data_IF_167314080184
#
_entry.id   IF_167314080184
#
_cell.length_a   1.000
_cell.length_b   1.000
_cell.length_c   1.000
_cell.angle_alpha   90.00
_cell.angle_beta   90.00
_cell.angle_gamma   90.00
#
_symmetry.space_group_name_H-M   'P 1'
#
loop_
_entity.id
_entity.type
_entity.pdbx_description
1 polymer ?
#
# COMPACT_ATOMS: atom_id res chain seq x y z
N UNK A 1 -20.60 -7.84 -10.70
CA UNK A 1 -19.29 -7.48 -10.11
C UNK A 1 -19.35 -7.09 -8.69
N UNK A 2 -19.31 -8.38 -7.96
CA UNK A 2 -19.22 -7.57 -6.42
C UNK A 2 -18.10 -9.23 -6.32
N UNK A 3 -16.88 -9.05 -5.58
CA UNK A 3 -16.33 -9.69 -4.54
C UNK A 3 -15.25 -8.80 -3.91
N UNK A 4 -14.27 -8.24 -4.56
CA UNK A 4 -13.02 -7.18 -3.71
C UNK A 4 -12.60 -5.64 -4.96
N UNK A 5 -13.25 -4.39 -4.16
CA UNK A 5 -13.05 -3.85 -4.33
C UNK A 5 -11.82 -3.16 -3.41
N UNK A 6 -10.74 -2.18 -4.22
CA UNK A 6 -9.74 -2.22 -3.62
C UNK A 6 -10.10 -0.48 -4.37
N UNK A 7 -9.48 0.47 -2.83
CA UNK A 7 -9.93 1.71 -3.01
C UNK A 7 -8.41 1.99 -3.47
N UNK A 8 -8.66 3.27 -4.31
CA UNK A 8 -6.90 4.07 -5.17
C UNK A 8 -6.19 3.94 -4.22
N UNK A 9 -6.06 3.79 -2.96
CA UNK A 9 -5.09 4.20 -1.73
C UNK A 9 -4.50 2.89 -1.52
N UNK A 10 -5.23 1.69 -1.42
CA UNK A 10 -4.75 0.36 -1.91
C UNK A 10 -4.15 -0.07 -2.65
N UNK A 11 -4.82 0.31 -3.80
CA UNK A 11 -3.88 -0.28 -5.34
C UNK A 11 -2.66 0.40 -5.15
N UNK A 12 -2.81 1.62 -5.30
CA UNK A 12 -1.18 2.18 -5.16
C UNK A 12 -0.45 1.34 -3.98
N UNK A 13 -0.66 1.23 -2.46
CA UNK A 13 0.27 0.61 -1.94
C UNK A 13 0.29 -0.59 -2.27
N UNK A 14 -0.39 -1.82 -2.82
CA UNK A 14 0.06 -3.17 -3.08
C UNK A 14 0.71 -2.75 -3.90
N UNK A 15 0.73 -2.28 -4.91
CA UNK A 15 1.80 -1.44 -6.57
C UNK A 15 2.91 -1.62 -5.86
N UNK A 16 2.92 -0.26 -4.74
CA UNK A 16 4.45 -0.27 -4.28
C UNK A 16 5.00 -1.58 -3.65
N UNK A 17 4.60 -2.08 -3.23
CA UNK A 17 4.96 -3.46 -2.32
C UNK A 17 5.39 -4.46 -3.68
N UNK A 18 4.43 -4.30 -4.56
CA UNK A 18 5.11 -5.46 -5.51
C UNK A 18 6.44 -5.14 -6.11
N UNK A 19 6.59 -3.35 -6.06
CA UNK A 19 7.71 -3.02 -6.64
C UNK A 19 9.51 -3.14 -5.86
N UNK A 20 8.97 -2.70 -4.23
CA UNK A 20 9.79 -3.34 -3.57
C UNK A 20 10.22 -4.38 -3.31
N UNK A 21 9.12 -5.25 -3.72
CA UNK A 21 9.61 -6.90 -3.25
C UNK A 21 9.92 -7.12 -2.09
N UNK A 22 10.90 -7.94 -1.55
CA UNK A 22 11.66 -7.84 -0.47
C UNK A 22 12.05 -6.65 0.60
N UNK A 23 11.82 -5.98 -0.05
CA UNK A 23 12.48 -4.76 1.03
C UNK A 23 10.93 -3.86 1.30
N UNK A 24 10.08 -4.06 0.87
CA UNK A 24 8.60 -3.34 1.35
C UNK A 24 8.20 -3.38 2.60
N UNK A 25 9.01 -2.48 3.67
CA UNK A 25 8.64 -2.37 4.92
C UNK A 25 7.97 -0.66 5.06
N UNK A 26 7.32 -0.72 5.89
CA UNK A 26 6.48 0.61 6.05
C UNK A 26 7.11 1.65 5.32
N UNK A 27 8.35 2.00 6.18
CA UNK A 27 9.07 3.24 5.84
C UNK A 27 9.49 3.57 4.23
N UNK A 28 10.08 1.86 3.43
CA UNK A 28 10.28 1.73 2.52
C UNK A 28 9.30 2.00 1.22
N UNK A 29 7.79 1.65 1.92
CA UNK A 29 6.30 1.88 0.71
C UNK A 29 6.44 3.38 0.64
N UNK A 30 6.29 4.27 2.21
CA UNK A 30 6.18 5.69 1.98
C UNK A 30 7.00 6.18 1.42
N UNK A 31 8.14 6.05 1.83
CA UNK A 31 9.07 7.05 0.92
C UNK A 31 9.05 6.75 -0.85
N UNK A 32 8.72 5.53 -1.36
CA UNK A 32 8.54 5.42 -2.31
C UNK A 32 7.50 5.65 -3.02
N UNK A 33 6.31 5.95 -2.20
CA UNK A 33 5.01 6.69 -2.55
C UNK A 33 5.22 7.99 -2.73
N UNK A 34 5.87 8.30 -1.54
CA UNK A 34 6.17 10.30 -1.55
C UNK A 34 6.89 10.57 -2.76
N UNK A 35 7.81 10.14 -2.76
CA UNK A 35 8.82 9.70 -4.46
C UNK A 35 7.92 9.87 -5.73
N UNK A 36 7.21 9.07 -5.95
CA UNK A 36 6.59 9.18 -6.86
C UNK A 36 5.69 9.52 -7.13
N UNK A 37 4.48 10.30 -6.11
CA UNK A 37 3.12 10.69 -6.25
C UNK A 37 3.30 12.20 -5.83
N UNK A 38 4.59 12.89 -5.39
CA UNK A 38 4.92 13.70 -4.54
C UNK A 38 3.92 14.28 -3.82
N UNK A 39 3.48 13.57 -3.15
CA UNK A 39 2.02 13.10 -2.26
C UNK A 39 2.71 12.82 -0.78
N UNK A 40 2.35 13.45 0.32
CA UNK A 40 2.48 13.14 1.68
C UNK A 40 1.75 12.04 2.05
N UNK A 41 2.14 10.80 2.84
CA UNK A 41 1.34 9.93 3.06
C UNK A 41 1.29 9.67 4.44
N UNK A 42 0.22 9.53 5.42
CA UNK A 42 0.03 9.40 6.60
C UNK A 42 0.42 8.22 7.07
N UNK A 43 1.61 8.00 8.35
CA UNK A 43 1.86 6.94 8.36
C UNK A 43 0.41 5.73 8.84
N UNK A 44 -0.67 6.32 9.94
CA UNK A 44 -1.61 6.07 10.20
C UNK A 44 -2.51 5.31 8.68
N UNK A 45 -2.58 5.89 7.50
CA UNK A 45 -3.25 5.68 6.10
C UNK A 45 -2.41 4.57 5.72
N UNK A 46 -1.36 4.63 5.87
CA UNK A 46 -0.77 2.84 5.37
C UNK A 46 -0.71 2.20 6.01
N UNK A 47 -0.52 2.10 7.66
CA UNK A 47 -1.12 1.18 8.09
C UNK A 47 -2.05 0.60 8.25
N UNK A 48 -3.24 1.42 7.86
CA UNK A 48 -5.21 0.68 7.67
C UNK A 48 -5.21 -0.09 6.42
N UNK A 49 -4.16 1.20 4.91
CA UNK A 49 -4.20 0.05 4.23
C UNK A 49 -3.51 -1.28 3.71
N UNK A 50 -2.74 -1.43 4.20
CA UNK A 50 -1.98 -2.86 4.88
C UNK A 50 -2.82 -3.63 5.48
N UNK A 51 -2.98 -3.54 6.56
CA UNK A 51 -4.17 -4.68 7.23
C UNK A 51 -5.48 -4.38 6.04
N UNK A 52 -5.81 -3.34 5.75
CA UNK A 52 -7.01 -4.05 4.58
C UNK A 52 -6.39 -5.07 3.87
N UNK A 53 -5.27 -4.86 3.05
CA UNK A 53 -4.72 -5.54 2.24
C UNK A 53 -4.98 -7.06 2.67
N UNK A 54 -4.24 -7.09 3.61
CA UNK A 54 -3.84 -8.20 4.46
C UNK A 54 -5.40 -9.58 4.33
N UNK A 55 -6.49 -8.18 5.10
CA UNK A 55 -7.30 -8.89 5.90
C UNK A 55 -8.30 -9.31 4.24
N UNK A 56 -8.18 -8.70 3.26
CA UNK A 56 -8.47 -9.16 2.19
C UNK A 56 -7.82 -10.15 1.34
N UNK A 57 -6.33 -10.64 2.16
CA UNK A 57 -6.19 -11.77 1.26
C UNK A 57 -4.55 -11.21 0.32
N UNK A 58 -4.49 -10.27 0.20
CA UNK A 58 -3.54 -10.20 -1.07
C UNK A 58 -2.30 -9.93 -0.51
N UNK A 59 -1.97 -9.32 0.85
CA UNK A 59 -0.43 -9.55 1.59
C UNK A 59 -0.33 -10.41 2.64
N UNK A 60 0.56 -11.19 3.22
CA UNK A 60 0.75 -11.53 4.29
C UNK A 60 1.89 -10.90 5.39
#
# INVERSE_FOLDING_TARGET
>A
MKKYQLGEFEEVVMLTVGVLYGDAYGVSIKKEIESRLKRGVSVGALQTALRRLEDKGYLK
#
